data_IF_524903370955
#
_entry.id   IF_524903370955
#
_cell.length_a   1.000
_cell.length_b   1.000
_cell.length_c   1.000
_cell.angle_alpha   90.00
_cell.angle_beta   90.00
_cell.angle_gamma   90.00
#
_symmetry.space_group_name_H-M   'P 1'
#
loop_
_entity.id
_entity.type
_entity.pdbx_description
1 polymer ?
#
# COMPACT_ATOMS: atom_id res chain seq x y z
N UNK A 1 -20.79 8.08 40.33
CA UNK A 1 -21.47 8.77 38.99
C UNK A 1 -20.86 7.41 37.84
N UNK A 2 -21.86 6.38 37.54
CA UNK A 2 -22.27 5.52 36.59
C UNK A 2 -21.08 5.90 35.45
N UNK A 3 -19.53 5.09 34.98
CA UNK A 3 -18.85 5.13 33.79
C UNK A 3 -19.25 4.16 33.16
N UNK A 4 -20.67 3.77 33.09
CA UNK A 4 -21.13 2.57 32.33
C UNK A 4 -21.64 2.90 30.95
N UNK A 5 -21.23 3.16 29.88
CA UNK A 5 -21.70 3.10 28.25
C UNK A 5 -20.70 3.45 27.11
N UNK A 6 -19.71 2.77 27.12
CA UNK A 6 -19.07 2.37 25.94
C UNK A 6 -18.35 1.18 25.42
N UNK A 7 -18.96 0.35 26.14
CA UNK A 7 -18.69 -1.24 25.61
C UNK A 7 -19.99 -2.01 24.63
N UNK A 8 -20.81 -1.26 24.27
CA UNK A 8 -21.72 -1.89 23.51
C UNK A 8 -21.87 -1.72 21.89
N UNK A 9 -20.52 -1.38 21.31
CA UNK A 9 -20.03 -1.40 19.98
C UNK A 9 -19.72 -3.00 19.47
N UNK A 10 -20.44 -3.74 18.47
CA UNK A 10 -20.38 -4.80 18.22
C UNK A 10 -18.70 -4.98 18.03
N UNK A 11 -17.70 -5.73 18.82
CA UNK A 11 -16.82 -6.55 18.61
C UNK A 11 -16.24 -7.26 17.84
N UNK A 12 -15.86 -7.34 16.74
CA UNK A 12 -15.89 -8.22 15.74
C UNK A 12 -14.10 -9.06 15.50
N UNK A 13 -13.76 -9.64 15.46
CA UNK A 13 -12.34 -9.95 15.73
C UNK A 13 -12.14 -10.13 13.99
N UNK A 14 -10.64 -9.54 14.07
CA UNK A 14 -10.16 -9.38 12.91
C UNK A 14 -10.25 -10.58 11.65
N UNK A 15 -10.13 -12.02 12.02
CA UNK A 15 -10.41 -12.75 11.43
C UNK A 15 -11.54 -12.93 10.69
N UNK A 16 -12.69 -12.17 11.14
CA UNK A 16 -13.86 -12.46 10.31
C UNK A 16 -14.57 -10.87 9.34
N UNK A 17 -13.28 -10.20 9.83
CA UNK A 17 -13.57 -9.11 8.56
C UNK A 17 -12.17 -8.85 7.55
N UNK A 18 -11.26 -9.49 7.90
CA UNK A 18 -10.02 -9.26 6.60
C UNK A 18 -10.43 -9.44 5.81
N UNK A 19 -9.93 -8.87 4.52
CA UNK A 19 -9.83 -8.98 3.24
C UNK A 19 -9.57 -10.36 3.02
N UNK A 20 -9.59 -10.90 1.75
CA UNK A 20 -9.11 -11.94 1.28
C UNK A 20 -7.66 -11.73 0.92
N UNK A 21 -6.57 -12.44 0.57
CA UNK A 21 -5.22 -12.47 -0.07
C UNK A 21 -5.37 -11.84 -1.12
N UNK A 22 -5.63 -13.22 -2.14
CA UNK A 22 -6.29 -12.97 -3.45
C UNK A 22 -6.48 -11.57 -3.76
N UNK A 23 -8.17 -11.45 -3.45
CA UNK A 23 -8.61 -10.46 -3.63
C UNK A 23 -7.88 -8.97 -3.17
N UNK A 24 -7.26 -8.65 -2.18
CA UNK A 24 -6.85 -7.88 -2.34
C UNK A 24 -5.49 -7.58 -2.95
N UNK A 25 -4.64 -8.57 -3.27
CA UNK A 25 -3.76 -8.46 -4.23
C UNK A 25 -4.34 -8.03 -5.69
N UNK A 26 -4.94 -9.30 -6.28
CA UNK A 26 -5.77 -8.78 -7.40
C UNK A 26 -6.21 -7.08 -7.85
N UNK A 27 -6.48 -6.87 -6.78
CA UNK A 27 -7.00 -5.15 -6.61
C UNK A 27 -5.41 -3.95 -6.41
N UNK A 28 -4.40 -4.55 -5.84
CA UNK A 28 -3.52 -3.81 -5.07
C UNK A 28 -2.47 -3.65 -5.93
N UNK A 29 -2.08 -4.98 -6.46
CA UNK A 29 -0.92 -5.28 -7.82
C UNK A 29 -1.65 -4.57 -9.13
N UNK A 30 -2.28 -4.14 -9.65
CA UNK A 30 -3.15 -3.38 -10.60
C UNK A 30 -2.82 -1.66 -10.31
N UNK A 31 -3.51 -1.26 -9.18
CA UNK A 31 -3.34 -0.87 -9.01
C UNK A 31 -2.29 0.39 -8.27
N UNK A 32 -1.05 -0.10 -7.99
CA UNK A 32 0.09 0.18 -8.15
C UNK A 32 1.05 0.34 -9.49
N UNK A 33 0.64 -0.89 -10.08
CA UNK A 33 1.26 -0.31 -11.55
C UNK A 33 0.57 0.57 -12.39
N UNK A 34 -0.14 0.82 -12.64
CA UNK A 34 -0.78 2.02 -13.14
C UNK A 34 -0.27 3.33 -12.83
N UNK A 35 -0.82 3.46 -11.45
CA UNK A 35 -0.30 4.44 -10.66
C UNK A 35 1.56 4.60 -11.15
N UNK A 36 2.05 3.10 -11.34
CA UNK A 36 3.76 4.00 -11.07
C UNK A 36 4.03 3.87 -12.68
N UNK A 37 3.08 3.69 -13.85
CA UNK A 37 3.30 4.07 -14.99
C UNK A 37 2.72 5.51 -15.25
N UNK A 38 1.96 5.54 -14.79
CA UNK A 38 1.52 7.32 -14.73
C UNK A 38 2.50 7.99 -14.30
N UNK A 39 3.09 7.68 -13.16
CA UNK A 39 4.56 8.37 -12.57
C UNK A 39 5.92 8.49 -13.75
N UNK A 40 6.11 7.30 -14.18
CA UNK A 40 7.23 7.35 -15.67
C UNK A 40 6.65 8.31 -16.33
N UNK A 41 5.36 8.32 -17.05
CA UNK A 41 5.22 9.49 -17.90
C UNK A 41 5.24 10.98 -17.64
N UNK A 42 5.05 11.27 -15.98
CA UNK A 42 4.98 12.00 -15.46
C UNK A 42 6.79 12.63 -15.23
N UNK A 43 7.24 11.75 -14.86
CA UNK A 43 8.85 11.81 -14.69
C UNK A 43 9.35 11.97 -16.11
N UNK A 44 9.45 11.07 -17.19
CA UNK A 44 9.73 11.27 -18.49
C UNK A 44 9.88 12.72 -19.55
N UNK A 45 8.37 12.97 -19.02
CA UNK A 45 7.74 13.88 -19.78
C UNK A 45 7.70 15.73 -19.33
N UNK A 46 7.59 15.78 -17.73
CA UNK A 46 7.60 16.44 -17.12
C UNK A 46 8.77 17.11 -16.13
N UNK A 47 10.04 16.63 -16.46
CA UNK A 47 10.93 16.68 -15.48
C UNK A 47 12.02 16.88 -16.46
N UNK A 48 13.21 17.51 -16.07
CA UNK A 48 14.11 17.96 -17.09
C UNK A 48 15.01 16.54 -16.49
N UNK A 49 15.07 15.92 -15.62
CA UNK A 49 15.98 14.88 -16.19
C UNK A 49 15.66 13.83 -16.36
N UNK A 50 14.25 13.79 -16.39
CA UNK A 50 13.60 12.46 -17.30
C UNK A 50 13.68 12.56 -18.74
N UNK A 51 13.59 13.99 -19.20
CA UNK A 51 13.72 13.67 -20.57
C UNK A 51 15.03 13.70 -21.16
N UNK A 52 16.07 13.98 -20.23
CA UNK A 52 17.64 13.88 -20.58
C UNK A 52 17.42 12.72 -20.52
N UNK A 53 17.22 11.74 -19.45
CA UNK A 53 17.38 10.06 -19.70
C UNK A 53 16.77 9.69 -20.83
N UNK A 54 15.72 10.44 -21.37
CA UNK A 54 14.80 9.91 -21.99
C UNK A 54 15.88 10.00 -23.28
N UNK A 55 16.35 11.36 -23.85
CA UNK A 55 17.31 11.37 -24.89
C UNK A 55 18.71 10.26 -25.02
N UNK A 56 19.17 10.36 -23.59
CA UNK A 56 20.74 9.50 -23.90
C UNK A 56 19.88 7.77 -23.97
N UNK A 57 19.44 7.09 -23.08
CA UNK A 57 18.77 5.90 -22.66
C UNK A 57 18.14 5.35 -24.10
N UNK A 58 17.57 6.41 -24.54
CA UNK A 58 15.78 5.97 -25.08
C UNK A 58 14.89 5.49 -24.35
N UNK A 59 13.70 5.27 -24.73
CA UNK A 59 12.36 5.27 -24.34
C UNK A 59 12.57 3.47 -23.69
N UNK A 60 12.77 2.82 -24.60
CA UNK A 60 12.09 1.40 -24.03
C UNK A 60 13.36 1.20 -23.13
N UNK A 61 14.64 1.32 -23.22
CA UNK A 61 15.55 1.04 -21.92
C UNK A 61 14.83 1.77 -20.71
N UNK A 62 14.71 3.20 -20.40
CA UNK A 62 14.04 4.15 -19.43
C UNK A 62 12.82 3.14 -19.02
N UNK A 63 12.00 2.41 -19.68
CA UNK A 63 10.74 1.80 -19.38
C UNK A 63 11.11 0.47 -18.80
N UNK A 64 11.92 -0.19 -19.10
CA UNK A 64 11.99 -1.46 -18.97
C UNK A 64 12.83 -1.18 -17.45
N UNK A 65 13.97 -0.32 -17.38
CA UNK A 65 14.52 0.13 -15.85
C UNK A 65 13.51 0.32 -14.85
N UNK A 66 12.63 1.32 -15.32
CA UNK A 66 11.72 1.85 -14.28
C UNK A 66 10.23 0.37 -13.96
N UNK A 67 10.00 -0.16 -15.19
CA UNK A 67 9.17 -1.49 -15.06
C UNK A 67 9.61 -2.57 -13.88
N UNK A 68 11.26 -2.87 -13.85
CA UNK A 68 12.16 -3.77 -13.02
C UNK A 68 12.10 -2.91 -11.46
N UNK A 69 12.28 -1.74 -11.07
CA UNK A 69 12.09 -0.47 -10.55
C UNK A 69 10.89 -0.85 -9.70
N UNK A 70 9.76 -0.95 -10.20
CA UNK A 70 8.21 -0.85 -9.77
C UNK A 70 8.01 -2.19 -9.53
N UNK A 71 7.96 -3.27 -10.18
CA UNK A 71 8.12 -4.79 -9.95
C UNK A 71 8.56 -4.74 -8.23
N UNK A 72 9.99 -4.27 -8.31
CA UNK A 72 10.57 -4.09 -7.03
C UNK A 72 9.71 -3.55 -5.37
N UNK A 73 9.03 -2.83 -6.09
CA UNK A 73 8.35 -1.69 -5.13
C UNK A 73 7.46 -2.27 -5.07
N UNK A 74 6.70 -3.05 -5.67
CA UNK A 74 5.63 -3.61 -5.43
C UNK A 74 5.35 -5.21 -4.65
N UNK A 75 6.78 -5.87 -5.02
CA UNK A 75 6.83 -6.97 -4.11
C UNK A 75 7.60 -6.43 -2.60
N UNK A 76 7.89 -5.44 -2.80
CA UNK A 76 8.43 -4.74 -1.28
C UNK A 76 7.21 -4.77 -0.25
N UNK A 77 6.06 -4.11 -1.51
CA UNK A 77 4.59 -3.38 -0.52
C UNK A 77 4.07 -5.00 -0.19
N UNK A 78 4.12 -6.40 -0.91
CA UNK A 78 3.00 -7.23 -1.22
C UNK A 78 3.80 -8.09 -0.15
N UNK A 79 5.48 -8.01 -0.07
CA UNK A 79 5.81 -8.85 1.01
C UNK A 79 5.63 -8.25 2.50
N UNK A 80 5.32 -6.77 2.22
CA UNK A 80 5.53 -6.13 4.10
C UNK A 80 4.09 -6.68 5.02
N UNK A 81 2.79 -6.47 3.58
CA UNK A 81 1.75 -7.26 4.00
C UNK A 81 1.74 -8.17 4.30
N UNK A 82 2.34 -9.47 3.67
CA UNK A 82 2.22 -10.61 3.65
C UNK A 82 3.42 -11.51 5.02
N UNK A 83 3.68 -10.16 5.69
CA UNK A 83 4.81 -10.64 6.95
C UNK A 83 4.00 -10.49 7.83
N UNK A 84 3.08 -9.37 7.89
CA UNK A 84 2.32 -8.82 8.98
C UNK A 84 0.67 -10.01 9.10
N UNK A 85 0.71 -10.46 7.73
CA UNK A 85 -0.34 -11.65 8.06
C UNK A 85 0.51 -12.54 8.65
N UNK A 86 1.31 -13.18 8.36
CA UNK A 86 2.29 -14.01 9.61
C UNK A 86 2.52 -13.81 11.01
N UNK A 87 2.70 -12.33 11.51
CA UNK A 87 2.67 -12.24 12.68
C UNK A 87 1.39 -12.02 13.36
N UNK A 88 -0.04 -11.96 12.71
CA UNK A 88 -1.18 -11.15 13.12
C UNK A 88 -2.13 -12.20 13.64
N UNK A 89 -2.05 -12.80 14.96
CA UNK A 89 -3.18 -13.90 15.26
C UNK A 89 -4.53 -13.32 15.12
N UNK A 90 -5.22 -13.42 14.00
CA UNK A 90 -6.62 -12.59 13.92
C UNK A 90 -7.78 -12.96 15.03
N UNK A 91 -7.14 -13.08 16.41
CA UNK A 91 -7.86 -13.41 17.38
C UNK A 91 -7.82 -11.50 17.95
N UNK A 92 -7.44 -10.71 17.70
CA UNK A 92 -7.86 -9.32 18.05
C UNK A 92 -9.03 -8.48 17.99
N UNK A 93 -10.07 -8.42 19.07
CA UNK A 93 -11.24 -7.92 18.21
C UNK A 93 -10.93 -6.29 18.25
N UNK A 94 -11.41 -5.84 17.06
CA UNK A 94 -11.87 -4.56 17.03
C UNK A 94 -13.34 -3.74 17.04
N UNK A 95 -13.49 -2.55 16.94
CA UNK A 95 -14.94 -1.62 16.95
C UNK A 95 -14.60 -0.99 16.17
N UNK A 96 -15.99 -0.59 15.56
CA UNK A 96 -16.21 -0.17 13.87
C UNK A 96 -15.11 1.83 14.21
N UNK A 97 -14.90 1.99 15.14
CA UNK A 97 -13.51 3.56 15.01
C UNK A 97 -12.28 2.98 14.89
N UNK A 98 -12.21 1.72 15.13
CA UNK A 98 -10.44 0.51 15.14
C UNK A 98 -10.43 0.64 13.83
N UNK A 99 -11.33 0.37 13.15
CA UNK A 99 -11.16 -0.18 11.71
C UNK A 99 -9.92 0.49 10.62
N UNK A 100 -10.24 2.05 10.32
CA UNK A 100 -9.73 2.71 9.81
C UNK A 100 -8.32 2.81 10.15
N UNK A 101 -7.69 3.40 11.35
CA UNK A 101 -6.51 3.57 11.59
C UNK A 101 -5.48 2.19 11.34
N UNK A 102 -6.45 1.01 11.63
CA UNK A 102 -5.92 -0.64 11.36
C UNK A 102 -5.32 -0.98 9.60
N UNK A 103 -6.64 0.00 9.00
CA UNK A 103 -6.41 -0.22 7.51
C UNK A 103 -5.20 0.75 7.29
N UNK A 104 -4.83 1.72 7.85
CA UNK A 104 -4.33 2.81 7.60
C UNK A 104 -2.51 2.43 7.64
N UNK A 105 -2.70 2.05 8.89
CA UNK A 105 -1.62 0.92 9.43
C UNK A 105 -0.78 -0.33 8.39
N UNK A 106 -1.74 -0.87 8.02
CA UNK A 106 -1.38 -1.79 6.99
C UNK A 106 -0.59 -1.48 5.89
N UNK A 107 -1.26 0.09 5.22
CA UNK A 107 -0.75 0.73 4.37
C UNK A 107 0.54 1.53 4.39
N UNK A 108 0.72 2.30 5.86
CA UNK A 108 2.02 2.47 5.86
C UNK A 108 2.86 1.49 6.37
N UNK A 109 2.68 0.91 6.50
CA UNK A 109 3.56 -0.92 6.49
C UNK A 109 4.11 -1.18 5.15
N UNK A 110 2.73 -1.50 3.99
CA UNK A 110 3.63 -1.64 2.91
C UNK A 110 3.97 -0.18 2.47
N UNK A 111 3.80 0.88 2.07
CA UNK A 111 4.72 2.10 1.92
C UNK A 111 5.71 1.82 2.43
N UNK A 112 6.19 1.43 3.54
CA UNK A 112 7.39 1.67 4.24
C UNK A 112 8.25 0.34 3.18
N UNK A 113 7.77 -1.04 3.32
CA UNK A 113 8.24 -1.87 2.40
C UNK A 113 8.68 -1.57 1.06
N UNK A 114 8.04 -0.88 0.45
CA UNK A 114 8.24 -0.76 -0.74
C UNK A 114 9.41 0.33 -1.58
N UNK A 115 9.27 1.61 -0.05
CA UNK A 115 10.61 2.67 0.22
C UNK A 115 11.60 1.84 0.41
N UNK A 116 11.78 1.05 1.16
CA UNK A 116 13.17 -0.24 1.60
C UNK A 116 13.13 -0.62 0.26
N UNK A 117 12.70 -1.53 -0.29
CA UNK A 117 13.10 -1.63 -1.92
C UNK A 117 13.47 -0.90 -2.81
N UNK A 118 13.05 0.33 -2.97
CA UNK A 118 13.27 1.41 -3.29
C UNK A 118 14.95 1.94 -3.72
N UNK A 119 14.99 1.95 -1.90
CA UNK A 119 16.37 2.47 -1.08
C UNK A 119 17.42 1.56 -1.93
N UNK A 120 16.81 0.28 -1.88
CA UNK A 120 18.31 -0.73 -1.86
C UNK A 120 18.45 -0.81 -3.64
N UNK A 121 17.20 -0.39 -4.63
CA UNK A 121 18.07 -0.51 -5.67
C UNK A 121 18.44 0.77 -6.56
N UNK A 122 18.24 1.95 -5.71
CA UNK A 122 18.60 3.41 -5.74
C UNK A 122 19.81 3.73 -5.45
N UNK A 123 20.58 2.80 -4.85
CA UNK A 123 21.78 2.54 -4.10
C UNK A 123 23.46 4.04 -4.88
N UNK A 124 22.65 5.39 -4.19
CA UNK A 124 23.47 6.49 -4.76
C UNK A 124 23.21 7.18 -5.32
N UNK A 125 21.69 7.44 -5.66
CA UNK A 125 20.96 8.58 -6.46
C UNK A 125 21.21 10.14 -5.81
N UNK A 126 21.39 10.78 -6.52
CA UNK A 126 21.27 12.24 -6.30
C UNK A 126 20.29 13.02 -5.25
N UNK A 127 19.29 12.31 -5.49
CA UNK A 127 17.98 12.89 -4.96
C UNK A 127 17.30 11.53 -4.57
N UNK A 128 18.02 10.76 -3.51
CA UNK A 128 17.33 9.74 -2.84
C UNK A 128 16.31 10.09 -1.95
N UNK A 129 16.37 11.07 -1.35
CA UNK A 129 15.31 11.87 -0.38
C UNK A 129 13.93 11.61 -1.01
N UNK A 130 13.94 12.50 -2.47
CA UNK A 130 13.02 12.70 -3.31
C UNK A 130 12.45 11.42 -3.63
N UNK A 131 13.36 10.59 -3.89
CA UNK A 131 12.52 9.27 -4.27
C UNK A 131 11.80 8.46 -3.53
N UNK A 132 12.79 8.23 -2.22
CA UNK A 132 11.62 7.87 -1.03
C UNK A 132 10.59 8.18 -0.69
N UNK A 133 10.63 9.34 -0.79
CA UNK A 133 9.17 10.22 -0.43
C UNK A 133 8.22 10.33 -1.48
N UNK A 134 8.43 10.39 -2.43
CA UNK A 134 7.49 9.68 -3.81
C UNK A 134 6.93 8.95 -3.59
N UNK A 135 8.28 7.57 -3.30
CA UNK A 135 7.59 6.18 -3.62
C UNK A 135 7.06 5.79 -2.17
N UNK A 136 6.96 6.62 -0.79
CA UNK A 136 6.36 6.51 0.12
C UNK A 136 5.00 7.16 0.35
N UNK A 137 5.05 8.30 -0.12
CA UNK A 137 3.60 8.69 -0.48
C UNK A 137 2.61 8.52 -1.36
N UNK A 138 3.08 7.80 -2.32
CA UNK A 138 2.15 7.24 -3.89
C UNK A 138 1.87 5.88 -3.60
N UNK A 139 2.96 4.56 -2.52
CA UNK A 139 2.50 3.74 -2.19
C UNK A 139 1.68 4.02 -1.21
N UNK A 140 1.43 4.42 -0.49
CA UNK A 140 0.62 4.86 0.83
C UNK A 140 -0.72 5.42 0.70
N UNK A 141 -1.00 6.50 -0.24
CA UNK A 141 -2.13 6.85 -0.72
C UNK A 141 -2.83 5.88 -1.34
N UNK A 142 -2.22 5.19 -2.49
CA UNK A 142 -3.16 4.28 -3.04
C UNK A 142 -2.98 2.39 -2.60
N UNK A 143 -1.96 2.32 -1.68
CA UNK A 143 -2.57 1.25 -1.01
C UNK A 143 -3.81 1.79 0.12
N UNK A 144 -3.53 2.54 0.73
CA UNK A 144 -4.78 2.92 1.73
C UNK A 144 -5.64 3.13 0.69
N UNK A 145 -6.23 3.93 -0.31
CA UNK A 145 -7.69 3.92 -1.29
C UNK A 145 -7.60 2.20 -1.97
N UNK A 146 -7.16 0.74 -1.46
CA UNK A 146 -7.78 -0.21 -1.64
C UNK A 146 -7.93 -0.94 -0.37
N UNK A 147 -6.53 -0.58 0.75
CA UNK A 147 -7.47 -1.52 1.89
C UNK A 147 -8.29 -0.95 2.88
N UNK A 148 -8.62 0.58 2.79
CA UNK A 148 -9.81 1.20 3.40
C UNK A 148 -11.14 0.91 3.36
N UNK A 149 -11.54 0.78 1.68
CA UNK A 149 -12.69 0.49 1.39
C UNK A 149 -12.95 -0.79 1.72
N UNK A 150 -11.53 -2.07 1.51
CA UNK A 150 -11.82 -3.30 1.70
C UNK A 150 -12.07 -3.69 2.91
N UNK A 151 -11.39 -3.34 4.14
CA UNK A 151 -11.48 -2.94 5.45
C UNK A 151 -12.68 -2.93 6.19
N UNK A 152 -13.18 -2.11 5.44
CA UNK A 152 -14.76 -1.13 6.06
C UNK A 152 -15.75 -2.37 5.42
N UNK A 153 -15.53 -2.43 4.17
CA UNK A 153 -16.83 -3.22 3.25
C UNK A 153 -16.96 -4.92 4.37
N UNK A 154 -15.70 -5.61 4.45
CA UNK A 154 -15.55 -6.37 5.33
C UNK A 154 -16.14 -6.60 6.83
N UNK A 155 -15.92 -5.44 7.59
CA UNK A 155 -16.18 -5.00 8.74
C UNK A 155 -18.17 -4.93 8.53
N UNK A 156 -18.41 -4.12 7.59
CA UNK A 156 -19.78 -4.26 7.53
C UNK A 156 -20.56 -5.74 7.28
N UNK A 157 -19.74 -6.49 6.33
CA UNK A 157 -20.52 -8.10 5.84
C UNK A 157 -20.60 -9.05 7.33
N UNK A 158 -19.64 -8.80 8.10
CA UNK A 158 -19.51 -9.54 9.29
C UNK A 158 -20.50 -8.69 10.62
N UNK A 159 -20.57 -7.38 10.80
CA UNK A 159 -21.86 -6.61 11.38
C UNK A 159 -23.46 -7.28 11.03
N UNK A 160 -23.25 -7.08 9.22
CA UNK A 160 -24.93 -8.21 8.87
C UNK A 160 -24.85 -10.02 9.21
N UNK A 161 -23.96 -10.46 8.99
CA UNK A 161 -24.18 -11.46 9.54
C UNK A 161 -24.14 -12.04 10.93
N UNK A 162 -24.12 -11.12 11.93
CA UNK A 162 -24.27 -11.23 13.10
C UNK A 162 -25.75 -10.54 13.91
N UNK A 163 -26.37 -10.17 12.96
CA UNK A 163 -27.74 -9.69 12.99
C UNK A 163 -28.61 -10.16 13.00
#
# INVERSE_FOLDING_TARGET
MSAAREDDAPSISLAAFRPDQRELLGRLVPTLLIVGIVAFFGYALLTDDGRVQLDSRGFLQLLLGWLAMLGLCILGAVAALAAERGVSTGLRLYTRRRVLPLALGHSILAAAGATFCSFWISGGAYDLLTVMTCTFVLTLLFTASVLVPAYLSGFARAEAERA
#
